data_IF_039443176684
#
_entry.id   IF_039443176684
#
_cell.length_a   1.000
_cell.length_b   1.000
_cell.length_c   1.000
_cell.angle_alpha   90.00
_cell.angle_beta   90.00
_cell.angle_gamma   90.00
#
_symmetry.space_group_name_H-M   'P 1'
#
loop_
_entity.id
_entity.type
_entity.pdbx_description
1 polymer ?
#
# COMPACT_ATOMS: atom_id res chain seq x y z
N UNK A 1 36.16 4.49 5.17
CA UNK A 1 34.76 3.23 5.47
C UNK A 1 35.66 1.82 5.55
N UNK A 2 36.50 0.91 6.98
CA UNK A 2 36.81 0.20 6.77
C UNK A 2 35.91 -0.81 5.91
N UNK A 3 36.68 -1.75 5.51
CA UNK A 3 35.88 -2.72 4.38
C UNK A 3 35.19 -3.56 5.13
N UNK A 4 35.46 -4.06 6.56
CA UNK A 4 34.14 -4.93 6.92
C UNK A 4 32.68 -4.18 7.28
N UNK A 5 33.18 -2.79 7.74
CA UNK A 5 31.57 -2.16 8.33
C UNK A 5 31.13 -2.29 6.90
N UNK A 6 30.98 -1.60 5.67
CA UNK A 6 30.52 -1.82 4.13
C UNK A 6 30.11 -3.39 4.15
N UNK A 7 30.55 -4.42 4.52
CA UNK A 7 30.18 -5.71 4.43
C UNK A 7 28.74 -6.47 5.50
N UNK A 8 29.26 -5.64 6.62
CA UNK A 8 28.17 -5.94 8.16
C UNK A 8 26.73 -4.93 7.09
N UNK A 9 27.50 -3.80 6.77
CA UNK A 9 25.76 -3.34 6.51
C UNK A 9 25.18 -3.89 5.13
N UNK A 10 25.74 -4.31 3.95
CA UNK A 10 25.34 -5.26 3.02
C UNK A 10 24.92 -6.33 3.33
N UNK A 11 25.52 -7.15 4.15
CA UNK A 11 24.94 -8.58 4.63
C UNK A 11 23.05 -8.49 5.98
N UNK A 12 23.03 -6.91 6.82
CA UNK A 12 21.84 -6.78 7.54
C UNK A 12 20.91 -6.22 6.41
N UNK A 13 21.57 -5.56 4.91
CA UNK A 13 20.57 -5.09 3.88
C UNK A 13 20.10 -6.60 3.58
N UNK A 14 20.85 -7.20 3.13
CA UNK A 14 20.56 -8.66 2.24
C UNK A 14 19.22 -9.42 3.37
N UNK A 15 19.85 -9.42 4.03
CA UNK A 15 18.52 -10.63 5.70
C UNK A 15 17.60 -10.09 5.45
N UNK A 16 17.42 -8.43 5.61
CA UNK A 16 16.23 -7.61 5.78
C UNK A 16 14.92 -8.10 4.09
N UNK A 17 16.14 -8.24 2.79
CA UNK A 17 15.16 -8.28 1.83
C UNK A 17 14.83 -9.92 1.84
N UNK A 18 15.36 -11.17 2.20
CA UNK A 18 15.35 -12.33 2.83
C UNK A 18 14.33 -12.78 3.62
N UNK A 19 14.20 -11.78 4.58
CA UNK A 19 12.87 -11.57 5.42
C UNK A 19 11.58 -11.43 4.82
N UNK A 20 11.52 -10.39 4.15
CA UNK A 20 10.45 -9.57 3.04
C UNK A 20 10.19 -10.67 2.53
N UNK A 21 11.15 -11.60 1.83
CA UNK A 21 10.67 -12.78 0.12
C UNK A 21 10.15 -14.30 0.86
N UNK A 22 10.18 -14.27 2.61
CA UNK A 22 9.09 -15.74 2.97
C UNK A 22 8.04 -15.53 2.97
N UNK A 23 7.04 -14.82 2.38
CA UNK A 23 5.52 -15.17 1.55
C UNK A 23 5.37 -15.43 0.54
N UNK A 24 4.72 -16.57 0.20
CA UNK A 24 4.85 -17.35 -0.88
C UNK A 24 4.73 -16.44 -2.46
N UNK A 25 5.90 -16.13 -3.61
CA UNK A 25 6.28 -15.34 -4.34
C UNK A 25 5.46 -15.12 -4.98
N UNK A 26 4.86 -16.41 -5.30
CA UNK A 26 3.59 -16.28 -6.80
C UNK A 26 2.26 -15.94 -6.49
N UNK A 27 1.73 -16.35 -5.48
CA UNK A 27 0.63 -15.78 -4.66
C UNK A 27 0.55 -14.01 -4.45
N UNK A 28 1.32 -13.94 -4.06
CA UNK A 28 1.15 -12.60 -3.72
C UNK A 28 1.71 -11.52 -5.44
N UNK A 29 2.48 -12.15 -6.02
CA UNK A 29 2.82 -11.69 -7.48
C UNK A 29 1.68 -11.80 -8.21
N UNK A 30 0.72 -12.37 -8.44
CA UNK A 30 -0.38 -12.78 -8.71
C UNK A 30 -1.55 -11.97 -8.53
N UNK A 31 -2.19 -11.71 -7.04
CA UNK A 31 -2.79 -10.95 -6.83
C UNK A 31 -2.60 -9.41 -6.87
N UNK A 32 -1.22 -8.95 -7.03
CA UNK A 32 -0.97 -7.61 -6.80
C UNK A 32 -0.83 -7.20 -8.47
N UNK A 33 -0.59 -8.02 -9.32
CA UNK A 33 -0.33 -7.99 -10.41
C UNK A 33 -1.82 -8.05 -11.10
N UNK A 34 -2.89 -8.64 -10.78
CA UNK A 34 -4.08 -8.47 -11.16
C UNK A 34 -4.91 -7.47 -10.41
N UNK A 35 -4.41 -7.03 -9.56
CA UNK A 35 -5.09 -5.80 -8.53
C UNK A 35 -4.30 -3.81 -9.23
N UNK A 36 -3.22 -3.99 -10.27
CA UNK A 36 -2.61 -3.46 -10.32
C UNK A 36 -3.17 -3.46 -11.78
N UNK A 37 -3.52 -4.65 -12.52
CA UNK A 37 -4.14 -4.32 -14.00
C UNK A 37 -5.47 -3.79 -13.93
N UNK A 38 -6.23 -3.95 -12.80
CA UNK A 38 -7.53 -3.78 -12.88
C UNK A 38 -7.60 -2.10 -12.16
N UNK A 39 -6.33 -2.28 -11.31
CA UNK A 39 -6.18 -0.43 -11.43
C UNK A 39 -5.74 0.42 -12.08
N UNK A 40 -5.47 -0.10 -13.66
CA UNK A 40 -5.33 0.48 -14.21
C UNK A 40 -6.49 0.83 -15.41
N UNK A 41 -7.45 -0.57 -15.36
CA UNK A 41 -8.31 -0.25 -16.26
C UNK A 41 -9.07 0.45 -15.88
N UNK A 42 -9.39 0.53 -14.42
CA UNK A 42 -10.57 1.12 -13.40
C UNK A 42 -9.75 2.63 -14.00
N UNK A 43 -8.47 3.53 -13.26
CA UNK A 43 -8.40 4.04 -13.76
C UNK A 43 -8.66 4.96 -14.84
N UNK A 44 -8.38 4.26 -15.93
CA UNK A 44 -8.84 4.69 -17.44
C UNK A 44 -10.36 4.80 -17.60
N UNK A 45 -11.05 4.07 -16.99
CA UNK A 45 -12.28 4.26 -17.04
C UNK A 45 -12.79 5.46 -16.07
N UNK A 46 -12.32 5.64 -14.64
CA UNK A 46 -12.85 6.82 -14.13
C UNK A 46 -12.33 8.19 -14.97
N UNK A 47 -11.12 8.23 -15.54
CA UNK A 47 -10.69 9.78 -16.22
C UNK A 47 -11.70 9.99 -17.51
N UNK A 48 -12.01 8.78 -18.10
CA UNK A 48 -12.61 8.73 -19.16
C UNK A 48 -14.20 9.26 -19.18
N UNK A 49 -14.70 8.31 -18.00
CA UNK A 49 -16.36 8.99 -17.49
C UNK A 49 -16.42 10.40 -16.68
N UNK A 50 -15.16 10.89 -16.19
CA UNK A 50 -15.32 11.86 -15.33
C UNK A 50 -14.80 13.03 -17.22
N UNK A 51 -14.26 12.90 -17.86
CA UNK A 51 -13.71 13.78 -19.11
C UNK A 51 -14.96 13.68 -19.80
N UNK A 52 -15.79 12.82 -20.28
CA UNK A 52 -16.65 12.78 -21.24
C UNK A 52 -17.73 13.57 -20.40
N UNK A 53 -18.34 13.45 -19.41
CA UNK A 53 -19.00 13.82 -18.70
C UNK A 53 -18.60 15.03 -17.38
N UNK A 54 -17.76 16.02 -17.85
CA UNK A 54 -17.70 17.22 -17.60
C UNK A 54 -18.15 18.49 -17.35
N UNK A 55 -19.02 18.07 -18.01
CA UNK A 55 -20.14 19.29 -18.49
C UNK A 55 -21.65 19.04 -18.40
N UNK A 56 -22.26 17.13 -17.59
CA UNK A 56 -23.08 17.00 -17.63
C UNK A 56 -23.53 16.24 -16.34
N UNK A 57 -23.15 17.45 -15.12
CA UNK A 57 -24.16 17.48 -13.72
C UNK A 57 -23.73 18.57 -14.03
N UNK A 58 -25.33 19.37 -13.66
CA UNK A 58 -25.16 20.67 -13.52
C UNK A 58 -25.84 20.71 -11.23
N UNK A 59 -25.88 19.68 -11.06
CA UNK A 59 -25.97 19.78 -9.66
C UNK A 59 -24.62 20.40 -8.56
N UNK A 60 -23.37 19.35 -9.03
CA UNK A 60 -22.52 19.97 -9.14
C UNK A 60 -21.03 19.36 -9.65
N UNK A 61 -20.53 20.33 -10.19
CA UNK A 61 -19.66 20.49 -11.59
C UNK A 61 -17.58 19.66 -10.91
N UNK A 62 -17.78 19.23 -9.08
CA UNK A 62 -16.65 18.61 -8.55
C UNK A 62 -16.95 17.42 -8.92
N UNK A 63 -18.18 16.57 -9.05
CA UNK A 63 -18.39 15.50 -9.09
C UNK A 63 -17.06 14.69 -10.47
N UNK A 64 -17.58 15.12 -11.49
CA UNK A 64 -16.40 14.74 -12.52
C UNK A 64 -15.13 15.17 -12.17
N UNK A 65 -15.11 16.29 -11.66
CA UNK A 65 -13.52 16.66 -11.67
C UNK A 65 -12.65 16.12 -10.43
N UNK A 66 -13.63 15.43 -9.63
CA UNK A 66 -13.04 14.24 -8.36
C UNK A 66 -13.12 13.07 -9.27
N UNK A 67 -13.81 12.52 -10.06
CA UNK A 67 -13.45 11.07 -10.51
C UNK A 67 -12.07 11.21 -11.49
N UNK A 68 -11.71 12.37 -12.00
CA UNK A 68 -10.44 13.01 -13.11
C UNK A 68 -9.39 12.23 -11.96
N UNK A 69 -9.49 13.00 -10.81
CA UNK A 69 -8.46 13.65 -9.61
C UNK A 69 -8.19 11.96 -9.28
N UNK A 70 -9.56 11.27 -8.62
CA UNK A 70 -9.47 9.93 -8.38
C UNK A 70 -8.51 8.94 -9.05
N UNK A 71 -8.80 9.21 -10.96
CA UNK A 71 -8.45 8.18 -11.73
C UNK A 71 -7.04 8.54 -11.91
N UNK A 72 -6.27 9.66 -11.48
CA UNK A 72 -5.03 10.27 -11.67
C UNK A 72 -4.07 9.52 -10.32
N UNK A 73 -4.83 9.70 -9.39
CA UNK A 73 -3.82 9.06 -8.23
C UNK A 73 -3.61 7.93 -8.32
N UNK A 74 -5.16 6.80 -9.01
CA UNK A 74 -5.02 5.30 -8.77
C UNK A 74 -3.75 5.46 -9.88
N UNK A 75 -4.12 6.02 -10.89
CA UNK A 75 -3.42 5.52 -12.09
C UNK A 75 -1.56 5.45 -11.59
N UNK A 76 -1.27 6.88 -11.29
CA UNK A 76 -0.04 6.97 -9.81
C UNK A 76 0.17 5.66 -9.16
N UNK A 77 -0.70 5.06 -8.32
CA UNK A 77 -0.83 3.74 -7.76
C UNK A 77 -0.48 2.76 -8.34
N UNK A 78 -0.70 2.52 -9.42
CA UNK A 78 -0.92 1.33 -10.52
C UNK A 78 0.28 1.30 -10.87
N UNK A 79 1.14 2.28 -11.78
CA UNK A 79 2.75 2.41 -11.48
C UNK A 79 3.32 2.10 -10.75
N UNK A 80 2.84 1.96 -9.95
CA UNK A 80 4.08 1.99 -8.72
C UNK A 80 4.72 0.64 -8.50
N UNK A 81 3.79 -0.60 -8.41
CA UNK A 81 3.25 -1.75 -9.13
C UNK A 81 4.66 -2.47 -10.02
N UNK A 82 4.56 -2.03 -11.01
CA UNK A 82 5.13 -2.25 -12.30
C UNK A 82 7.07 -1.31 -11.76
N UNK A 83 7.49 -0.21 -11.67
CA UNK A 83 8.27 0.40 -11.21
C UNK A 83 8.81 -0.93 -9.95
N UNK A 84 7.94 -0.90 -8.91
CA UNK A 84 8.53 -2.10 -7.96
C UNK A 84 9.10 -3.26 -8.79
N UNK A 85 8.45 -3.78 -9.17
CA UNK A 85 9.00 -4.93 -9.62
C UNK A 85 10.10 -4.92 -10.51
N UNK A 86 10.46 -3.63 -11.20
CA UNK A 86 11.52 -3.68 -12.39
C UNK A 86 12.87 -3.68 -10.68
N UNK A 87 12.14 -2.29 -10.33
CA UNK A 87 13.68 -2.49 -8.83
C UNK A 87 13.83 -3.59 -7.87
N UNK A 88 12.76 -4.25 -8.41
CA UNK A 88 12.83 -5.15 -7.04
C UNK A 88 13.61 -6.52 -8.01
N UNK A 89 13.34 -6.77 -9.25
CA UNK A 89 14.63 -7.64 -10.51
C UNK A 89 15.91 -7.40 -10.16
N UNK A 90 16.26 -5.71 -10.44
CA UNK A 90 17.58 -5.17 -10.36
C UNK A 90 17.86 -5.23 -8.88
N UNK A 91 17.36 -5.36 -7.93
CA UNK A 91 17.82 -5.22 -6.86
C UNK A 91 17.98 -7.12 -6.69
N UNK A 92 17.71 -7.68 -6.78
CA UNK A 92 17.71 -9.51 -6.95
C UNK A 92 19.18 -9.59 -7.86
N UNK A 93 19.39 -9.04 -8.77
CA UNK A 93 20.22 -9.01 -9.57
C UNK A 93 21.89 -8.62 -8.91
N UNK A 94 21.42 -7.32 -7.99
CA UNK A 94 22.82 -6.42 -6.91
C UNK A 94 22.81 -7.25 -5.52
N UNK A 95 22.40 -8.65 -6.09
CA UNK A 95 22.48 -9.72 -4.42
C UNK A 95 23.33 -10.37 -4.96
N UNK A 96 23.63 -10.62 -6.18
CA UNK A 96 24.68 -11.88 -6.64
C UNK A 96 26.00 -10.96 -7.16
N UNK A 97 26.11 -9.93 -6.56
CA UNK A 97 27.24 -9.39 -7.46
C UNK A 97 28.55 -10.21 -6.63
N UNK A 98 30.14 -10.64 -7.50
CA UNK A 98 30.92 -10.78 -6.72
C UNK A 98 32.40 -10.10 -6.31
N UNK A 99 31.73 -9.22 -6.18
CA UNK A 99 32.38 -7.73 -5.15
C UNK A 99 31.50 -6.78 -4.66
N UNK A 100 30.99 -6.79 -3.39
CA UNK A 100 30.44 -5.72 -3.11
C UNK A 100 31.00 -4.21 -3.20
N UNK A 101 30.02 -3.40 -3.84
CA UNK A 101 30.83 -1.85 -4.28
C UNK A 101 29.13 -0.99 -3.79
N UNK A 102 29.62 -0.10 -2.69
CA UNK A 102 28.82 1.06 -2.00
C UNK A 102 27.68 1.63 -2.78
N UNK A 103 27.41 1.78 -4.21
CA UNK A 103 26.79 1.68 -5.00
C UNK A 103 25.40 0.70 -5.09
N UNK A 104 25.80 -0.58 -4.72
CA UNK A 104 25.33 -1.27 -4.45
C UNK A 104 23.84 -1.81 -3.40
N UNK A 105 24.72 -1.33 -2.58
CA UNK A 105 23.73 -0.65 -1.32
C UNK A 105 22.57 0.35 -1.08
N UNK A 106 23.10 1.39 -2.00
CA UNK A 106 22.25 2.33 -2.44
C UNK A 106 21.05 2.26 -3.58
N UNK A 107 21.26 1.13 -4.05
CA UNK A 107 20.41 0.87 -5.21
C UNK A 107 19.67 -0.32 -4.95
N UNK A 108 20.35 -1.09 -3.29
CA UNK A 108 19.51 -2.54 -2.73
C UNK A 108 18.28 -2.11 -2.05
N UNK A 109 18.12 -0.50 -1.94
CA UNK A 109 17.07 -0.19 -0.68
C UNK A 109 16.05 0.00 -1.50
N UNK A 110 15.01 -0.68 -1.29
CA UNK A 110 13.40 -0.17 -1.60
C UNK A 110 12.51 0.79 -0.87
N UNK A 111 13.56 1.94 -0.22
CA UNK A 111 13.36 2.75 0.39
C UNK A 111 12.25 3.96 -0.15
N UNK A 112 12.18 4.08 -1.12
CA UNK A 112 12.64 4.94 -2.15
C UNK A 112 11.07 4.70 -2.64
N UNK A 113 11.19 4.01 -2.98
CA UNK A 113 9.20 2.83 -3.40
C UNK A 113 8.07 3.01 -1.99
N UNK A 114 8.46 3.15 -0.59
CA UNK A 114 7.66 3.46 0.28
C UNK A 114 7.43 5.12 0.46
N UNK A 115 8.44 5.65 0.23
CA UNK A 115 7.75 7.05 0.09
C UNK A 115 6.55 7.47 -1.08
N UNK A 116 6.87 7.27 -2.09
CA UNK A 116 5.84 7.18 -3.50
C UNK A 116 4.88 6.53 -2.32
N UNK A 117 4.83 5.70 -2.70
CA UNK A 117 3.33 4.51 -1.99
C UNK A 117 2.81 5.16 -0.81
N UNK A 118 3.77 5.74 0.45
CA UNK A 118 2.80 6.15 1.19
C UNK A 118 2.09 7.63 0.84
N UNK A 119 2.87 8.43 0.26
CA UNK A 119 2.43 9.74 -0.34
C UNK A 119 0.92 9.13 -1.15
N UNK A 120 1.09 8.57 -2.43
CA UNK A 120 -0.01 8.04 -2.89
C UNK A 120 -1.20 7.02 -1.93
N UNK A 121 -1.04 7.17 -0.46
CA UNK A 121 -1.76 6.22 -0.10
C UNK A 121 -2.46 7.36 1.11
N UNK A 122 -1.78 8.21 1.37
CA UNK A 122 -2.04 9.81 2.63
C UNK A 122 -2.63 10.90 0.94
N UNK A 123 -2.70 10.75 -0.13
CA UNK A 123 -3.84 11.70 -1.18
C UNK A 123 -4.97 11.21 -1.39
N UNK A 124 -4.78 9.41 -1.41
CA UNK A 124 -6.29 8.84 -1.56
C UNK A 124 -7.03 8.88 0.01
N UNK A 125 -6.26 8.85 1.41
CA UNK A 125 -7.14 9.19 2.17
C UNK A 125 -7.42 10.43 2.37
N UNK A 126 -7.17 11.30 2.47
CA UNK A 126 -7.58 12.79 2.03
C UNK A 126 -8.92 13.18 1.22
N UNK A 127 -8.44 12.90 -0.43
CA UNK A 127 -9.33 13.21 -1.47
C UNK A 127 -10.76 12.70 -1.25
N UNK A 128 -10.28 10.81 -1.19
CA UNK A 128 -11.86 10.31 -0.79
C UNK A 128 -12.55 10.35 -0.34
N UNK A 129 -12.50 10.92 1.09
CA UNK A 129 -13.68 11.06 1.69
C UNK A 129 -14.44 12.73 1.24
N UNK A 130 -13.77 13.09 1.09
CA UNK A 130 -14.25 14.75 0.12
C UNK A 130 -14.63 14.32 -0.65
N UNK A 131 -14.65 13.26 -1.68
CA UNK A 131 -15.86 13.10 -2.86
C UNK A 131 -16.56 11.83 -2.53
N UNK A 132 -16.66 11.44 -1.36
CA UNK A 132 -17.70 10.45 -1.08
C UNK A 132 -19.12 11.35 0.00
N UNK A 133 -18.93 12.78 0.40
CA UNK A 133 -19.02 13.66 1.00
C UNK A 133 -19.93 14.46 -0.27
N UNK A 134 -19.21 14.82 -1.07
CA UNK A 134 -19.87 15.23 -2.37
C UNK A 134 -20.97 14.23 -2.92
N UNK A 135 -20.56 13.43 -2.97
CA UNK A 135 -21.47 12.28 -3.78
C UNK A 135 -22.92 11.89 -2.74
N UNK A 136 -22.28 12.13 -1.92
CA UNK A 136 -24.02 11.59 -0.90
C UNK A 136 -24.47 12.75 -0.66
N UNK A 137 -23.59 14.29 -0.49
CA UNK A 137 -24.52 15.26 -0.40
C UNK A 137 -25.79 15.87 -1.61
N UNK A 138 -25.43 14.81 -2.82
CA UNK A 138 -26.23 15.31 -3.94
C UNK A 138 -27.32 13.61 -4.12
N UNK A 139 -27.59 13.26 -3.15
CA UNK A 139 -28.01 12.05 -3.71
C UNK A 139 -29.26 12.33 -3.57
N UNK A 140 -29.81 13.55 -3.08
CA UNK A 140 -31.29 13.76 -3.34
C UNK A 140 -32.01 14.32 -4.96
N UNK A 141 -30.46 15.12 -4.96
CA UNK A 141 -30.72 15.71 -6.38
C UNK A 141 -29.65 15.05 -7.44
N UNK A 142 -29.86 13.73 -7.85
CA UNK A 142 -28.58 13.11 -8.47
C UNK A 142 -29.39 12.71 -9.99
N UNK A 143 -30.69 13.24 -10.22
CA UNK A 143 -31.50 13.00 -11.34
C UNK A 143 -30.79 14.32 -12.22
N UNK A 144 -30.09 15.76 -11.22
CA UNK A 144 -29.82 16.77 -12.52
C UNK A 144 -28.30 16.91 -12.64
N UNK A 145 -27.99 15.14 -12.82
CA UNK A 145 -26.51 14.45 -13.45
C UNK A 145 -27.03 13.50 -13.90
N UNK A 146 -25.90 13.00 -14.89
CA UNK A 146 -25.90 12.39 -15.74
C UNK A 146 -25.19 10.63 -15.07
N UNK A 147 -26.68 9.63 -14.96
CA UNK A 147 -26.97 8.73 -14.09
C UNK A 147 -25.37 8.52 -14.33
N UNK A 148 -24.70 7.97 -15.08
CA UNK A 148 -23.48 6.73 -15.71
C UNK A 148 -22.29 7.58 -14.34
N UNK A 149 -22.82 8.93 -14.91
CA UNK A 149 -21.39 10.19 -13.45
C UNK A 149 -22.08 9.54 -12.36
N UNK A 150 -23.39 9.49 -11.33
CA UNK A 150 -23.79 9.46 -10.24
C UNK A 150 -24.28 8.01 -9.76
N UNK A 151 -24.04 7.37 -10.42
CA UNK A 151 -24.24 5.52 -10.44
C UNK A 151 -22.72 5.36 -9.97
N UNK A 152 -21.17 5.70 -11.15
CA UNK A 152 -19.79 5.27 -10.85
C UNK A 152 -19.39 6.26 -9.97
N UNK A 153 -19.37 7.28 -9.52
CA UNK A 153 -19.00 8.00 -8.18
C UNK A 153 -19.42 7.43 -6.99
N UNK A 154 -20.99 6.92 -6.77
CA UNK A 154 -21.42 6.01 -6.02
C UNK A 154 -20.63 5.02 -5.82
N UNK A 155 -20.71 4.00 -6.66
CA UNK A 155 -19.95 2.67 -6.67
C UNK A 155 -18.67 3.07 -6.33
N UNK A 156 -18.06 3.86 -6.65
CA UNK A 156 -16.33 3.45 -6.47
C UNK A 156 -16.10 4.68 -4.59
N UNK A 157 -17.30 5.24 -4.44
CA UNK A 157 -17.18 5.12 -3.11
C UNK A 157 -17.26 4.40 -2.23
N UNK A 158 -18.18 3.09 -2.50
CA UNK A 158 -18.26 2.04 -1.66
C UNK A 158 -17.15 0.80 -1.75
N UNK A 159 -16.89 0.75 -2.73
CA UNK A 159 -15.56 -0.02 -3.32
C UNK A 159 -14.30 0.43 -2.28
N UNK A 160 -14.61 1.89 -2.39
CA UNK A 160 -13.20 2.46 -1.47
C UNK A 160 -13.71 2.45 -0.04
N UNK A 161 -14.60 2.60 0.25
CA UNK A 161 -15.44 2.53 1.81
C UNK A 161 -14.97 1.04 2.38
N UNK A 162 -15.23 -0.42 1.53
CA UNK A 162 -15.04 -1.59 1.47
C UNK A 162 -13.38 -1.74 1.30
N UNK A 163 -12.51 -1.09 1.14
CA UNK A 163 -10.80 -1.61 0.83
C UNK A 163 -10.59 -0.70 2.04
N UNK A 164 -10.67 0.51 2.65
CA UNK A 164 -11.10 1.04 3.58
C UNK A 164 -10.98 0.19 5.46
N UNK A 165 -12.21 -0.47 5.22
CA UNK A 165 -12.90 -1.28 5.92
C UNK A 165 -11.87 -2.30 6.25
N UNK A 166 -11.21 -3.40 4.87
CA UNK A 166 -10.58 -4.05 4.73
C UNK A 166 -8.49 -3.55 5.38
N UNK A 167 -8.18 -2.47 5.11
CA UNK A 167 -7.16 -1.97 5.50
C UNK A 167 -6.81 -1.81 6.70
N UNK A 168 -8.41 -0.88 7.48
CA UNK A 168 -8.40 -0.60 9.01
C UNK A 168 -8.77 -2.43 9.56
N UNK A 169 -9.34 -2.76 9.29
CA UNK A 169 -9.01 -4.48 9.34
C UNK A 169 -7.77 -4.89 10.21
N UNK A 170 -6.82 -5.43 8.70
CA UNK A 170 -5.77 -5.39 8.92
C UNK A 170 -4.65 -4.76 9.44
N UNK A 171 -5.10 -3.34 9.68
CA UNK A 171 -4.05 -2.77 10.94
C UNK A 171 -4.40 -2.94 12.06
N UNK A 172 -5.82 -3.24 12.51
CA UNK A 172 -6.22 -3.74 13.92
C UNK A 172 -5.53 -5.41 14.06
N UNK A 173 -5.88 -5.95 13.13
CA UNK A 173 -5.21 -7.27 13.18
C UNK A 173 -3.79 -7.45 13.35
N UNK A 174 -3.22 -6.57 13.10
CA UNK A 174 -1.46 -6.34 12.98
C UNK A 174 -1.07 -5.83 13.84
N UNK A 175 -1.91 -5.38 14.65
CA UNK A 175 -2.03 -4.46 16.33
C UNK A 175 -1.82 -5.29 17.16
N UNK A 176 -3.10 -6.41 17.00
CA UNK A 176 -3.50 -7.01 18.16
C UNK A 176 -2.50 -8.62 17.92
N UNK A 177 -1.80 -8.82 16.88
CA UNK A 177 -0.89 -9.58 16.95
C UNK A 177 0.35 -9.14 17.40
N UNK A 178 1.14 -8.21 16.94
CA UNK A 178 1.85 -7.45 18.00
C UNK A 178 1.70 -7.35 18.93
N UNK A 179 0.58 -6.76 19.52
CA UNK A 179 0.27 -6.95 21.30
C UNK A 179 0.28 -8.53 21.79
N UNK A 180 -0.40 -9.27 21.62
CA UNK A 180 -0.44 -10.68 21.79
C UNK A 180 1.04 -11.23 21.58
N UNK A 181 1.99 -11.11 21.00
CA UNK A 181 3.35 -11.59 20.41
C UNK A 181 4.12 -10.51 21.36
N UNK A 182 3.97 -9.65 21.79
CA UNK A 182 4.74 -8.83 22.81
C UNK A 182 4.60 -9.57 24.50
N UNK A 183 3.28 -9.61 24.68
CA UNK A 183 2.68 -10.49 25.92
C UNK A 183 3.38 -11.73 25.90
N UNK A 184 3.27 -12.51 24.95
CA UNK A 184 3.51 -14.38 24.97
C UNK A 184 5.03 -13.66 24.93
N UNK A 185 6.00 -13.31 24.90
CA UNK A 185 7.22 -12.93 25.47
C UNK A 185 7.16 -12.44 26.82
N UNK A 186 6.77 -11.87 27.27
CA UNK A 186 6.78 -11.19 28.44
C UNK A 186 6.56 -12.19 29.63
N UNK A 187 5.35 -13.47 29.25
CA UNK A 187 4.75 -14.56 30.14
C UNK A 187 5.91 -15.35 30.14
N UNK A 188 6.80 -15.35 28.63
CA UNK A 188 7.80 -16.84 28.63
C UNK A 188 9.03 -16.45 29.81
N UNK A 189 9.12 -14.89 29.39
CA UNK A 189 10.30 -14.31 30.19
C UNK A 189 10.11 -14.12 31.95
N UNK A 190 8.81 -14.05 32.30
CA UNK A 190 8.69 -14.08 33.59
C UNK A 190 8.37 -15.43 34.52
N UNK A 191 7.80 -16.78 33.38
CA UNK A 191 7.97 -17.90 33.77
C UNK A 191 9.51 -18.55 34.11
N UNK A 192 10.46 -17.78 32.90
CA UNK A 192 11.83 -18.13 33.05
C UNK A 192 12.64 -18.28 34.16
N UNK A 193 12.23 -16.67 35.03
CA UNK A 193 12.61 -16.24 35.86
C UNK A 193 12.10 -16.99 37.40
N UNK A 194 10.49 -17.35 37.68
CA UNK A 194 10.09 -18.23 38.49
C UNK A 194 11.37 -19.14 38.63
N UNK A 195 11.16 -19.76 37.19
CA UNK A 195 11.92 -21.14 37.35
C UNK A 195 13.64 -20.92 37.57
N UNK A 196 14.35 -20.10 37.69
CA UNK A 196 15.47 -19.69 38.12
C UNK A 196 15.48 -19.56 39.63
N UNK A 197 15.05 -18.88 39.80
CA UNK A 197 14.64 -18.76 41.70
C UNK A 197 14.25 -19.59 42.20
N UNK A 198 13.77 -20.73 41.64
CA UNK A 198 13.34 -22.18 42.32
C UNK A 198 14.31 -23.14 42.15
N UNK A 199 15.20 -22.82 41.26
CA UNK A 199 16.21 -23.79 41.14
C UNK A 199 17.37 -23.25 42.06
N UNK A 200 17.29 -21.91 42.45
CA UNK A 200 18.80 -21.42 42.64
C UNK A 200 18.67 -21.47 44.25
N UNK A 201 17.28 -22.17 44.92
CA UNK A 201 16.53 -22.15 46.52
C UNK A 201 16.34 -23.99 46.64
N UNK A 202 16.98 -24.69 46.03
CA UNK A 202 17.05 -25.61 45.86
C UNK A 202 18.48 -26.44 45.59
#
# INVERSE_FOLDING_TARGET
MPVRDVHNEYNAAVRKVQRTDKLPPKLLFVLRAVSSCFGFCMSIFLITVGWINKRNCEADKHIPYWLIITGIVIFISALNFPFYLIGWRRAKQAMAPQTSTETDIKNATPLKMHRISRFTFCCLCMCIPIGILWTMQIYDNHENCDNLTYWTAFSVSILYLCWMCLMVSVCLLGCCMVGASRVSKQVTAAKLKKQQSANSNA
#
